data_IF_843853846187
#
_entry.id   IF_843853846187
#
_cell.length_a   1.000
_cell.length_b   1.000
_cell.length_c   1.000
_cell.angle_alpha   90.00
_cell.angle_beta   90.00
_cell.angle_gamma   90.00
#
_symmetry.space_group_name_H-M   'P 1'
#
loop_
_entity.id
_entity.type
_entity.pdbx_description
1 polymer ?
#
# COMPACT_ATOMS: atom_id res chain seq x y z
N UNK A 1 -8.22 -10.52 10.97
CA UNK A 1 -7.86 -9.10 10.28
C UNK A 1 -6.30 -8.23 10.14
N UNK A 2 -6.26 -7.92 9.25
CA UNK A 2 -4.55 -7.70 9.55
C UNK A 2 -4.70 -5.80 9.48
N UNK A 3 -3.78 -5.61 10.45
CA UNK A 3 -4.00 -3.71 10.83
C UNK A 3 -2.10 -3.59 10.22
N UNK A 4 -2.87 -2.23 9.52
CA UNK A 4 -0.93 -1.56 8.70
C UNK A 4 -1.62 0.16 9.49
N UNK A 5 -0.10 0.32 9.12
CA UNK A 5 -0.49 1.94 9.47
C UNK A 5 0.75 2.89 8.88
N UNK A 6 0.26 4.29 8.34
CA UNK A 6 0.72 4.82 7.40
C UNK A 6 2.31 5.75 8.29
N UNK A 7 3.42 4.80 7.79
CA UNK A 7 4.29 5.19 8.53
C UNK A 7 5.00 6.40 7.60
N UNK A 8 5.53 7.79 8.41
CA UNK A 8 6.00 9.24 8.02
C UNK A 8 7.65 8.93 7.98
N UNK A 9 7.94 9.11 6.40
CA UNK A 9 9.05 9.69 5.94
C UNK A 9 9.59 10.71 6.45
N UNK A 10 10.69 11.38 5.73
CA UNK A 10 11.47 12.65 5.70
C UNK A 10 10.33 13.93 4.42
N UNK A 11 10.53 12.61 3.34
CA UNK A 11 10.07 13.37 2.05
C UNK A 11 8.55 12.26 1.45
N UNK A 12 8.03 11.45 2.18
CA UNK A 12 7.03 10.84 1.54
C UNK A 12 6.43 9.94 2.87
N UNK A 13 5.71 9.13 2.52
CA UNK A 13 5.25 8.14 3.71
C UNK A 13 4.67 6.49 2.55
N UNK A 14 4.86 6.04 3.98
CA UNK A 14 4.60 4.04 3.70
C UNK A 14 3.63 3.50 4.38
N UNK A 15 2.99 2.33 3.70
CA UNK A 15 2.49 1.50 3.94
C UNK A 15 3.16 0.43 3.60
N UNK A 16 3.74 -0.54 4.97
CA UNK A 16 4.08 -1.73 5.18
C UNK A 16 2.94 -2.87 4.52
N UNK A 17 3.20 -3.34 3.98
CA UNK A 17 2.50 -4.63 3.21
C UNK A 17 2.93 -6.00 4.07
N UNK A 18 1.91 -7.23 4.77
CA UNK A 18 2.30 -8.39 5.16
C UNK A 18 2.67 -8.91 3.82
N UNK A 19 3.51 -10.18 4.26
CA UNK A 19 3.66 -10.88 2.94
C UNK A 19 3.22 -11.40 2.02
N UNK A 20 1.94 -12.34 2.74
CA UNK A 20 1.11 -12.74 2.18
C UNK A 20 -0.18 -12.17 1.44
N UNK A 21 -0.40 -10.95 1.95
CA UNK A 21 -1.29 -9.83 1.01
C UNK A 21 -0.77 -9.26 -0.08
N UNK A 22 0.60 -9.42 0.22
CA UNK A 22 1.18 -8.73 -0.66
C UNK A 22 1.23 -9.33 -1.94
N UNK A 23 1.96 -10.88 -1.63
CA UNK A 23 2.02 -11.71 -2.60
C UNK A 23 0.65 -12.08 -3.24
N UNK A 24 -0.59 -11.96 -2.81
CA UNK A 24 -2.23 -12.33 -3.33
C UNK A 24 -1.95 -10.92 -4.34
N UNK A 25 -1.87 -9.34 -3.89
CA UNK A 25 -1.88 -8.38 -4.59
C UNK A 25 -0.76 -8.17 -6.17
N UNK A 26 0.31 -8.79 -5.05
CA UNK A 26 1.30 -8.84 -6.82
C UNK A 26 1.21 -9.52 -7.75
N UNK A 27 0.95 -10.66 -7.26
CA UNK A 27 0.98 -12.24 -7.78
C UNK A 27 2.57 -12.60 -7.44
N UNK A 28 3.38 -12.15 -6.44
CA UNK A 28 4.60 -12.20 -6.41
C UNK A 28 4.94 -12.97 -4.89
N UNK A 29 5.70 -14.14 -5.10
CA UNK A 29 5.74 -14.79 -3.52
C UNK A 29 6.90 -14.06 -3.04
N UNK A 30 7.88 -14.22 -3.96
CA UNK A 30 9.49 -13.98 -3.52
C UNK A 30 10.36 -13.24 -4.61
N UNK A 31 11.36 -12.60 -4.26
CA UNK A 31 12.06 -11.95 -4.87
C UNK A 31 11.54 -10.05 -4.82
N UNK A 32 12.68 -9.64 -5.63
CA UNK A 32 12.22 -7.82 -6.32
C UNK A 32 11.00 -7.41 -6.81
N UNK A 33 10.19 -6.40 -6.96
CA UNK A 33 8.74 -6.09 -7.34
C UNK A 33 8.96 -4.43 -7.16
N UNK A 34 8.67 -4.02 -8.73
CA UNK A 34 8.36 -2.73 -8.63
C UNK A 34 7.42 -2.33 -9.73
N UNK A 35 6.02 -1.96 -9.19
CA UNK A 35 4.81 -1.72 -9.84
C UNK A 35 4.50 -0.12 -9.48
N UNK A 36 4.27 0.90 -10.52
CA UNK A 36 3.39 2.09 -10.25
C UNK A 36 1.63 1.16 -10.37
N UNK A 37 1.28 1.85 -9.37
CA UNK A 37 -0.10 1.84 -8.78
C UNK A 37 -1.12 3.05 -8.95
N UNK A 38 -2.34 3.07 -8.48
CA UNK A 38 -3.18 4.08 -8.18
C UNK A 38 -3.95 4.28 -6.86
N UNK A 39 -3.82 5.08 -6.64
CA UNK A 39 -4.71 5.10 -4.93
C UNK A 39 -5.97 6.05 -4.97
N UNK A 40 -7.24 5.30 -4.27
CA UNK A 40 -8.33 6.45 -4.50
C UNK A 40 -8.63 6.36 -2.55
N UNK A 41 -8.68 7.45 -2.13
CA UNK A 41 -9.38 7.60 -0.68
C UNK A 41 -11.21 7.75 -0.61
N UNK A 42 -11.90 7.35 -0.45
CA UNK A 42 -12.92 7.44 0.12
C UNK A 42 -13.51 8.10 1.17
N UNK A 43 -13.94 9.09 1.64
CA UNK A 43 -13.65 9.61 2.96
C UNK A 43 -14.85 9.47 3.90
N UNK A 44 -15.95 9.09 3.16
CA UNK A 44 -17.49 8.83 3.44
C UNK A 44 -17.32 7.73 3.95
N UNK A 45 -17.15 6.74 3.62
CA UNK A 45 -17.07 5.35 3.72
C UNK A 45 -15.40 4.55 4.58
N UNK A 46 -14.76 6.31 4.52
CA UNK A 46 -13.24 5.14 5.13
C UNK A 46 -12.50 4.59 4.55
N UNK A 47 -12.41 4.56 3.28
CA UNK A 47 -12.12 3.64 2.60
C UNK A 47 -10.70 3.59 1.82
N UNK A 48 -9.78 3.13 1.64
CA UNK A 48 -8.26 3.08 1.08
C UNK A 48 -8.49 2.35 -0.15
N UNK A 49 -8.60 2.95 -1.57
CA UNK A 49 -8.01 1.57 -2.38
C UNK A 49 -7.23 2.16 -3.31
N UNK A 50 -6.32 1.03 -3.67
CA UNK A 50 -5.18 0.67 -4.28
C UNK A 50 -5.45 -0.39 -5.41
N UNK A 51 -5.14 -0.08 -6.94
CA UNK A 51 -4.78 -0.93 -7.51
C UNK A 51 -3.93 -0.38 -8.75
N UNK A 52 -3.95 -1.56 -9.55
CA UNK A 52 -2.84 -1.64 -11.02
C UNK A 52 -3.94 -1.67 -11.96
N UNK A 53 -3.92 -0.09 -12.41
CA UNK A 53 -4.69 -0.06 -13.94
C UNK A 53 -3.95 1.17 -14.54
N UNK A 54 -4.20 0.31 -15.58
CA UNK A 54 -3.32 0.83 -17.28
C UNK A 54 -4.19 2.29 -17.41
N UNK A 55 -5.48 2.17 -16.81
CA UNK A 55 -6.18 3.84 -17.33
C UNK A 55 -6.07 5.13 -16.11
N UNK A 56 -4.90 5.19 -15.11
CA UNK A 56 -4.27 5.70 -14.40
C UNK A 56 -5.40 6.73 -13.65
N UNK A 57 -6.41 6.26 -12.89
CA UNK A 57 -7.20 7.37 -12.47
C UNK A 57 -7.15 6.43 -10.60
N UNK A 58 -6.55 8.20 -10.32
CA UNK A 58 -6.61 8.31 -8.96
C UNK A 58 -4.73 9.01 -8.48
N UNK A 59 -4.49 8.85 -7.37
CA UNK A 59 -3.25 9.09 -7.03
C UNK A 59 -2.10 8.50 -7.69
N UNK A 60 -1.12 8.82 -8.25
CA UNK A 60 0.14 7.52 -8.85
C UNK A 60 0.49 7.43 -7.49
N UNK A 61 0.75 6.23 -7.27
CA UNK A 61 1.89 5.23 -6.07
C UNK A 61 2.96 4.26 -6.80
N UNK A 62 3.52 3.91 -5.69
CA UNK A 62 4.46 3.02 -6.52
C UNK A 62 4.89 2.29 -5.01
N UNK A 63 4.47 0.65 -5.42
CA UNK A 63 4.64 -0.56 -5.17
C UNK A 63 6.06 -1.25 -5.18
N UNK A 64 6.35 -1.57 -4.23
CA UNK A 64 7.82 -2.52 -3.69
C UNK A 64 7.57 -3.88 -3.17
N UNK A 65 8.64 -4.14 -3.60
CA UNK A 65 9.64 -5.75 -2.25
C UNK A 65 10.95 -5.44 -2.68
N UNK A 66 11.37 -5.00 -1.65
CA UNK A 66 12.92 -4.74 -2.03
C UNK A 66 13.70 -5.67 -0.89
N UNK A 67 14.86 -6.07 -1.42
CA UNK A 67 15.71 -7.36 -0.48
C UNK A 67 16.61 -5.96 0.37
N UNK A 68 16.73 -6.20 1.67
CA UNK A 68 17.20 -5.28 2.60
C UNK A 68 19.09 -6.17 2.63
N UNK A 69 19.42 -5.36 3.28
CA UNK A 69 21.35 -5.77 3.58
C UNK A 69 21.30 -7.28 4.27
N UNK A 70 20.02 -7.19 5.18
CA UNK A 70 20.22 -8.61 6.25
C UNK A 70 19.72 -9.28 5.71
N UNK A 71 19.73 -9.74 4.20
CA UNK A 71 18.96 -10.40 3.32
C UNK A 71 17.25 -11.11 2.91
N UNK A 72 16.43 -10.01 4.21
CA UNK A 72 15.16 -10.15 4.13
C UNK A 72 14.13 -9.08 2.85
N UNK A 73 13.20 -9.48 2.48
CA UNK A 73 12.46 -8.66 1.84
C UNK A 73 11.47 -7.64 2.77
N UNK A 74 12.08 -6.30 2.26
CA UNK A 74 10.64 -5.40 2.99
C UNK A 74 9.39 -4.88 1.69
N UNK A 75 7.95 -5.00 2.04
CA UNK A 75 6.92 -4.82 0.76
C UNK A 75 6.16 -3.63 1.19
N UNK A 76 6.35 -2.88 0.47
CA UNK A 76 5.54 -1.61 0.99
C UNK A 76 5.03 -0.57 -0.30
N UNK A 77 4.27 0.24 -0.20
CA UNK A 77 3.31 0.88 -0.94
C UNK A 77 3.97 2.19 -0.80
N UNK A 78 4.77 3.41 -1.45
CA UNK A 78 5.03 4.71 -0.94
C UNK A 78 3.82 6.12 -1.92
N UNK A 79 3.71 6.34 -0.59
CA UNK A 79 2.16 7.25 -0.85
C UNK A 79 2.69 8.88 -0.94
N UNK A 80 2.03 9.26 -1.23
CA UNK A 80 2.36 11.20 -0.82
C UNK A 80 2.06 11.20 0.71
N UNK A 81 3.00 12.66 1.02
CA UNK A 81 3.02 13.13 2.00
C UNK A 81 1.78 13.59 2.89
N UNK A 82 1.00 14.35 2.46
CA UNK A 82 -0.35 14.76 1.87
C UNK A 82 -1.33 13.65 2.69
N UNK A 83 -1.40 12.17 2.40
CA UNK A 83 -1.97 11.46 2.93
C UNK A 83 -1.69 11.07 4.56
N UNK A 84 -0.27 11.06 4.95
CA UNK A 84 0.26 10.92 6.23
C UNK A 84 -0.54 12.27 7.15
N UNK A 85 -0.44 13.33 6.60
CA UNK A 85 -1.15 14.69 7.08
C UNK A 85 -2.98 13.93 7.16
N UNK A 86 -3.78 13.19 6.23
CA UNK A 86 -5.24 12.83 6.37
C UNK A 86 -5.34 12.12 7.08
N UNK A 87 -4.63 10.91 7.16
CA UNK A 87 -4.62 9.45 8.08
C UNK A 87 -4.31 9.58 9.34
N UNK A 88 -3.25 10.26 9.28
CA UNK A 88 -2.21 10.52 10.82
C UNK A 88 -1.78 8.83 11.38
N UNK A 89 -2.07 8.92 12.34
CA UNK A 89 -1.63 7.52 13.02
C UNK A 89 -3.19 6.25 13.46
N UNK A 90 -3.56 6.76 12.42
CA UNK A 90 -4.71 5.86 12.37
C UNK A 90 -4.98 4.28 12.11
N UNK A 91 -4.65 3.38 12.90
CA UNK A 91 -4.90 2.02 11.62
C UNK A 91 -5.71 1.84 10.62
N UNK A 92 -5.40 1.01 9.90
CA UNK A 92 -6.04 1.01 8.73
C UNK A 92 -6.39 -0.60 8.69
N UNK A 93 -6.92 -1.19 8.61
CA UNK A 93 -7.22 -2.81 8.16
C UNK A 93 -7.38 -3.12 6.63
N UNK A 94 -7.07 -4.16 6.20
CA UNK A 94 -7.18 -4.84 5.15
C UNK A 94 -8.38 -5.67 5.09
N UNK A 95 -9.22 -5.20 4.07
CA UNK A 95 -10.47 -5.28 3.84
C UNK A 95 -10.59 -6.42 2.87
N UNK A 96 -9.75 -6.14 1.47
CA UNK A 96 -10.01 -7.42 0.72
C UNK A 96 -8.55 -6.76 -0.37
N UNK A 97 -8.01 -8.20 -0.75
CA UNK A 97 -7.04 -8.29 -1.32
C UNK A 97 -7.14 -8.82 -2.84
N UNK A 98 -6.98 -9.02 -3.72
CA UNK A 98 -7.28 -9.66 -5.26
C UNK A 98 -6.16 -9.19 -5.73
N UNK A 99 -5.77 -10.21 -7.23
CA UNK A 99 -4.59 -9.67 -7.72
C UNK A 99 -4.94 -8.23 -8.78
N UNK A 100 -4.04 -7.01 -8.24
CA UNK A 100 -3.97 -5.78 -8.83
C UNK A 100 -4.61 -5.13 -8.29
N UNK A 101 -5.39 -5.53 -6.81
CA UNK A 101 -6.48 -4.44 -6.22
C UNK A 101 -6.43 -4.68 -4.61
N UNK A 102 -6.38 -3.69 -4.13
CA UNK A 102 -6.46 -3.98 -2.31
C UNK A 102 -7.45 -2.70 -1.89
N UNK A 103 -8.27 -3.03 -0.88
CA UNK A 103 -9.09 -2.22 -0.46
C UNK A 103 -8.51 -2.43 1.42
N UNK A 104 -8.51 -0.87 1.70
CA UNK A 104 -8.04 -0.53 3.69
C UNK A 104 -8.69 0.04 3.91
N UNK A 105 -9.33 -0.25 5.15
CA UNK A 105 -10.65 0.15 6.00
C UNK A 105 -9.99 1.36 6.89
N UNK A 106 -9.91 2.39 6.68
CA UNK A 106 -9.79 3.23 7.88
C UNK A 106 -10.40 3.10 9.40
N UNK A 107 -9.85 2.80 10.20
CA UNK A 107 -10.33 2.56 11.72
C UNK A 107 -10.66 4.15 12.10
#
# INVERSE_FOLDING_TARGET
MQAVKVIKLQHSSRIYIPADVFARFSGVEKGEYYSKAYLTLDCSEGMLTLFIDENGKGTPVTVHSKKVKAGWYIRYVTIPFVLYKILGDRNLVIDTVDRGFMSLKVL
#
